data_IF_365894391963
#
_entry.id   IF_365894391963
#
_cell.length_a   1.000
_cell.length_b   1.000
_cell.length_c   1.000
_cell.angle_alpha   90.00
_cell.angle_beta   90.00
_cell.angle_gamma   90.00
#
_symmetry.space_group_name_H-M   'P 1'
#
loop_
_entity.id
_entity.type
_entity.pdbx_description
1 polymer ?
#
# COMPACT_ATOMS: atom_id res chain seq x y z
N UNK A 1 23.63 -16.76 23.50
CA UNK A 1 22.87 -17.53 22.59
C UNK A 1 21.49 -16.74 21.89
N UNK A 2 21.29 -16.82 20.78
CA UNK A 2 19.93 -16.35 20.03
C UNK A 2 18.62 -16.74 20.57
N UNK A 3 17.68 -16.25 20.61
CA UNK A 3 16.49 -16.75 20.65
C UNK A 3 15.92 -17.37 19.49
N UNK A 4 16.97 -17.02 18.73
CA UNK A 4 16.40 -17.77 17.24
C UNK A 4 17.20 -19.26 16.96
N UNK A 5 17.85 -19.38 17.67
CA UNK A 5 18.51 -20.65 17.51
C UNK A 5 17.94 -21.64 18.66
N UNK A 6 16.72 -21.44 19.44
CA UNK A 6 16.11 -21.87 20.48
C UNK A 6 14.61 -22.16 20.21
N UNK A 7 14.20 -21.16 19.44
CA UNK A 7 12.58 -21.57 19.56
C UNK A 7 12.27 -22.28 17.88
N UNK A 8 11.58 -23.12 18.23
CA UNK A 8 11.27 -23.66 17.11
C UNK A 8 10.19 -22.46 16.37
N UNK A 9 10.81 -22.69 15.03
CA UNK A 9 10.83 -21.79 13.87
C UNK A 9 10.11 -22.05 12.80
N UNK A 10 9.23 -21.84 11.98
CA UNK A 10 8.45 -22.37 10.31
C UNK A 10 8.45 -20.86 9.70
N UNK A 11 8.96 -20.82 8.63
CA UNK A 11 8.32 -19.77 7.66
C UNK A 11 6.94 -19.57 7.38
N UNK A 12 6.45 -18.76 7.22
CA UNK A 12 4.81 -18.89 6.86
C UNK A 12 5.03 -18.54 4.87
N UNK A 13 3.86 -18.64 4.54
CA UNK A 13 4.15 -18.47 2.95
C UNK A 13 4.60 -17.25 2.82
N UNK A 14 3.59 -15.93 3.84
CA UNK A 14 3.76 -14.43 3.83
C UNK A 14 5.69 -14.45 3.88
N UNK A 15 6.38 -15.18 5.02
CA UNK A 15 7.40 -14.96 5.23
C UNK A 15 8.55 -15.30 4.24
N UNK A 16 8.20 -16.25 3.63
CA UNK A 16 9.09 -16.88 2.34
C UNK A 16 8.79 -15.67 1.42
N UNK A 17 8.12 -15.06 1.08
CA UNK A 17 7.44 -14.03 0.15
C UNK A 17 8.43 -12.74 0.51
N UNK A 18 8.55 -12.81 1.44
CA UNK A 18 9.24 -11.69 2.12
C UNK A 18 11.23 -12.14 1.78
N UNK A 19 11.32 -13.15 2.06
CA UNK A 19 12.66 -13.46 1.95
C UNK A 19 13.42 -14.08 0.48
N UNK A 20 12.21 -14.70 -0.45
CA UNK A 20 12.73 -14.79 -1.51
C UNK A 20 13.00 -13.36 -2.64
N UNK A 21 12.07 -12.23 -2.06
CA UNK A 21 11.96 -11.02 -2.80
C UNK A 21 13.08 -10.10 -2.01
N UNK A 22 13.89 -10.46 -1.04
CA UNK A 22 14.43 -9.59 -0.07
C UNK A 22 15.54 -8.26 -0.89
N UNK A 23 15.64 -8.30 -2.10
CA UNK A 23 16.37 -7.12 -2.28
C UNK A 23 15.40 -5.87 -2.92
N UNK A 24 14.40 -6.58 -3.30
CA UNK A 24 13.32 -5.66 -3.29
C UNK A 24 12.42 -4.53 -1.88
N UNK A 25 12.43 -6.07 -1.19
CA UNK A 25 11.48 -5.20 0.01
C UNK A 25 12.42 -4.61 0.73
N UNK A 26 13.65 -4.96 0.98
CA UNK A 26 14.89 -4.03 1.49
C UNK A 26 14.93 -2.76 1.08
N UNK A 27 15.19 -2.85 -0.32
CA UNK A 27 15.25 -1.30 -1.05
C UNK A 27 13.53 -0.83 -0.97
N UNK A 28 12.91 -1.13 -0.60
CA UNK A 28 11.39 -0.62 -0.23
C UNK A 28 11.33 -0.17 0.88
N UNK A 29 11.84 -0.91 2.19
CA UNK A 29 11.51 -0.47 3.29
C UNK A 29 12.84 0.29 3.97
N UNK A 30 13.96 0.65 2.71
CA UNK A 30 14.95 1.91 2.81
C UNK A 30 13.93 2.97 2.74
N UNK A 31 13.13 2.96 1.62
CA UNK A 31 12.42 4.46 1.13
C UNK A 31 11.64 4.85 1.81
N UNK A 32 10.81 3.92 2.30
CA UNK A 32 10.00 4.24 3.44
C UNK A 32 10.45 5.22 4.62
N UNK A 33 11.78 4.17 5.27
CA UNK A 33 12.38 4.78 6.15
C UNK A 33 12.97 6.00 5.84
N UNK A 34 13.18 6.90 4.81
CA UNK A 34 13.75 7.62 4.05
C UNK A 34 12.68 9.05 3.31
N UNK A 35 11.46 8.09 2.71
CA UNK A 35 10.96 9.39 2.32
C UNK A 35 9.43 8.78 2.57
N UNK A 36 8.52 10.14 3.26
CA UNK A 36 8.02 10.04 3.79
C UNK A 36 6.44 9.63 3.05
N UNK A 37 6.33 10.41 2.08
CA UNK A 37 5.72 10.16 0.77
C UNK A 37 5.80 8.65 0.12
N UNK A 38 7.00 7.55 0.03
CA UNK A 38 6.49 6.53 -0.02
C UNK A 38 6.40 5.68 1.02
N UNK A 39 6.47 6.02 2.12
CA UNK A 39 5.95 5.43 3.51
C UNK A 39 4.44 5.93 3.83
N UNK A 40 3.61 6.78 3.34
CA UNK A 40 2.17 6.85 3.42
C UNK A 40 1.68 6.68 2.08
N UNK A 41 2.17 6.60 1.45
CA UNK A 41 1.90 5.57 0.03
C UNK A 41 1.33 3.69 0.19
N UNK A 42 2.34 3.49 0.77
CA UNK A 42 2.65 2.08 1.02
C UNK A 42 2.19 1.59 2.55
N UNK A 43 1.91 2.17 3.49
CA UNK A 43 1.09 2.04 4.85
C UNK A 43 -0.62 2.15 4.53
N UNK A 44 -0.66 2.88 3.34
CA UNK A 44 -2.21 2.66 2.40
C UNK A 44 -3.10 1.82 2.68
N UNK A 45 -3.83 0.59 3.10
CA UNK A 45 -4.55 -0.62 2.79
C UNK A 45 -4.95 -0.49 1.86
N UNK A 46 -4.66 -1.54 0.52
CA UNK A 46 -4.39 -1.69 -0.78
C UNK A 46 -6.23 -2.01 -0.94
N UNK A 47 -6.68 -3.21 -0.14
CA UNK A 47 -7.29 -4.31 -0.27
C UNK A 47 -8.61 -3.52 0.79
N UNK A 48 -8.34 -2.18 1.59
CA UNK A 48 -9.74 -1.26 1.97
C UNK A 48 -10.19 -0.35 0.89
N UNK A 49 -8.73 0.28 0.13
CA UNK A 49 -9.09 1.08 -1.07
C UNK A 49 -9.97 0.21 -1.78
N UNK A 50 -9.72 -0.88 -2.31
CA UNK A 50 -10.02 -2.12 -3.57
C UNK A 50 -11.50 -2.22 -3.12
N UNK A 51 -12.22 -2.76 -2.16
CA UNK A 51 -13.10 -2.45 -1.32
C UNK A 51 -14.26 -1.61 -1.47
N UNK A 52 -13.83 -0.42 -0.62
CA UNK A 52 -14.23 1.11 -1.04
C UNK A 52 -14.65 1.19 -2.51
N UNK A 53 -14.00 1.06 -3.84
CA UNK A 53 -13.83 1.33 -4.85
C UNK A 53 -14.58 -0.25 -5.73
N UNK A 54 -15.40 -1.22 -4.81
CA UNK A 54 -16.59 -2.42 -5.67
C UNK A 54 -17.24 -1.29 -6.27
N UNK A 55 -17.37 -1.52 -7.71
CA UNK A 55 -18.96 -0.97 -8.16
C UNK A 55 -20.05 -1.43 -7.41
N UNK A 56 -21.11 -1.16 -6.98
CA UNK A 56 -22.24 -1.40 -6.23
C UNK A 56 -22.97 -2.26 -7.55
N UNK A 57 -23.33 -3.30 -7.06
CA UNK A 57 -23.98 -4.46 -8.02
C UNK A 57 -25.02 -3.75 -9.01
N UNK A 58 -25.05 -3.64 -10.42
CA UNK A 58 -25.94 -3.04 -11.28
C UNK A 58 -27.00 -3.59 -11.09
N UNK A 59 -28.00 -2.47 -10.93
CA UNK A 59 -29.64 -2.82 -10.48
C UNK A 59 -30.24 -3.32 -11.90
N UNK A 60 -31.16 -4.52 -11.68
CA UNK A 60 -32.17 -4.89 -12.94
C UNK A 60 -31.84 -3.83 -13.99
N UNK A 61 -32.72 -2.80 -13.65
CA UNK A 61 -33.21 -1.49 -14.62
C UNK A 61 -31.78 -1.02 -15.20
N UNK A 62 -30.82 -0.40 -14.61
CA UNK A 62 -29.38 0.12 -15.24
C UNK A 62 -29.49 -1.03 -16.59
N UNK A 63 -29.62 -2.42 -16.41
CA UNK A 63 -28.77 -3.41 -17.15
C UNK A 63 -30.03 -2.78 -18.54
N UNK A 64 -31.43 -2.69 -18.48
CA UNK A 64 -32.29 -2.43 -19.25
C UNK A 64 -32.20 -1.12 -20.03
N UNK A 65 -31.88 -0.38 -19.49
CA UNK A 65 -31.27 1.30 -19.59
C UNK A 65 -30.59 1.10 -20.54
N UNK A 66 -29.39 0.47 -20.43
CA UNK A 66 -28.33 0.63 -21.49
C UNK A 66 -28.69 0.18 -23.12
N UNK A 67 -29.71 -1.09 -23.11
CA UNK A 67 -29.94 -1.74 -23.79
C UNK A 67 -30.96 -0.96 -24.74
N UNK A 68 -31.63 0.37 -24.12
CA UNK A 68 -32.57 1.24 -24.90
C UNK A 68 -32.37 2.09 -25.58
N UNK A 69 -30.77 2.47 -25.56
CA UNK A 69 -30.35 4.22 -26.09
C UNK A 69 -29.64 3.74 -27.50
N UNK A 70 -29.79 2.78 -28.05
CA UNK A 70 -29.16 2.56 -29.83
C UNK A 70 -30.41 3.19 -30.75
N UNK A 71 -30.24 4.20 -30.55
CA UNK A 71 -31.06 5.26 -31.43
C UNK A 71 -30.72 6.41 -31.99
N UNK A 72 -30.12 6.75 -33.10
CA UNK A 72 -30.52 8.13 -33.47
C UNK A 72 -28.67 8.61 -34.08
N UNK A 73 -28.44 9.53 -35.14
CA UNK A 73 -27.29 10.39 -36.09
C UNK A 73 -26.39 10.37 -36.53
N UNK A 74 -25.70 10.21 -37.63
CA UNK A 74 -24.56 9.54 -38.22
C UNK A 74 -23.17 10.25 -37.32
N UNK A 75 -22.20 9.09 -37.21
CA UNK A 75 -21.11 8.63 -36.78
C UNK A 75 -20.15 9.10 -37.49
N UNK A 76 -19.13 9.90 -37.31
CA UNK A 76 -18.05 10.40 -37.74
C UNK A 76 -17.00 8.67 -37.64
N UNK A 77 -16.40 9.16 -38.42
CA UNK A 77 -15.27 7.37 -39.09
C UNK A 77 -14.34 7.56 -37.21
N UNK A 78 -13.91 8.13 -36.34
CA UNK A 78 -13.35 8.46 -35.22
C UNK A 78 -14.24 7.93 -33.93
N UNK A 79 -15.71 7.95 -34.33
CA UNK A 79 -16.27 7.91 -33.03
C UNK A 79 -17.48 6.60 -33.22
N UNK A 80 -17.05 6.19 -34.85
CA UNK A 80 -17.29 4.52 -34.47
C UNK A 80 -16.21 3.70 -34.19
N UNK A 81 -15.04 4.03 -34.28
CA UNK A 81 -14.26 3.16 -33.93
C UNK A 81 -13.91 3.35 -32.32
N UNK A 82 -13.48 4.45 -31.82
CA UNK A 82 -14.11 4.82 -30.27
C UNK A 82 -15.46 4.25 -29.73
N UNK A 83 -16.69 3.88 -30.72
CA UNK A 83 -17.68 3.16 -29.78
C UNK A 83 -16.97 1.32 -29.49
N UNK A 84 -16.30 1.33 -31.16
CA UNK A 84 -16.24 -0.68 -30.95
C UNK A 84 -15.10 -0.51 -30.36
N UNK A 85 -14.58 0.29 -30.02
CA UNK A 85 -13.58 -0.03 -28.54
C UNK A 85 -14.13 0.21 -27.65
N UNK A 86 -15.16 0.90 -27.29
CA UNK A 86 -16.03 1.16 -25.59
C UNK A 86 -16.85 -0.10 -25.78
N UNK A 87 -17.38 -0.65 -27.25
CA UNK A 87 -18.08 -1.91 -27.31
C UNK A 87 -17.51 -2.89 -26.62
N UNK A 88 -15.80 -3.12 -26.56
CA UNK A 88 -15.54 -4.70 -26.41
C UNK A 88 -15.29 -4.22 -24.37
N UNK A 89 -15.19 -2.75 -24.02
CA UNK A 89 -14.65 -2.51 -22.95
C UNK A 89 -15.92 -1.93 -22.16
N UNK A 90 -17.06 -2.17 -22.30
CA UNK A 90 -17.87 -1.69 -21.26
C UNK A 90 -17.73 -2.55 -20.28
N UNK A 91 -17.06 -1.51 -19.42
CA UNK A 91 -16.73 -1.92 -17.93
C UNK A 91 -17.05 -0.13 -16.96
N UNK A 92 -18.05 -0.08 -16.96
CA UNK A 92 -18.54 1.56 -15.73
C UNK A 92 -17.41 1.93 -15.41
N UNK A 93 -17.27 3.53 -15.24
CA UNK A 93 -16.18 3.62 -14.61
C UNK A 93 -15.24 3.52 -13.41
N UNK A 94 -16.24 2.97 -12.38
CA UNK A 94 -16.32 2.42 -11.20
C UNK A 94 -15.77 1.04 -11.42
N UNK A 95 -16.13 0.21 -12.38
CA UNK A 95 -15.33 -1.07 -12.46
C UNK A 95 -14.08 -0.85 -13.66
N UNK A 96 -13.49 0.04 -14.01
CA UNK A 96 -12.31 0.57 -14.59
C UNK A 96 -11.24 1.04 -13.31
N UNK A 97 -11.67 1.52 -12.81
CA UNK A 97 -11.04 2.13 -11.27
C UNK A 97 -10.51 0.70 -10.42
N UNK A 98 -11.50 -0.52 -10.65
CA UNK A 98 -11.52 -1.64 -9.82
C UNK A 98 -10.32 -2.46 -10.83
N UNK A 99 -9.99 -2.11 -11.80
CA UNK A 99 -8.98 -3.22 -12.56
C UNK A 99 -7.34 -2.43 -12.04
N UNK A 100 -7.40 -1.17 -12.11
CA UNK A 100 -6.00 -0.31 -12.24
C UNK A 100 -5.33 -1.05 -10.80
N UNK A 101 -6.33 -0.79 -9.59
CA UNK A 101 -5.61 -1.45 -8.12
C UNK A 101 -5.60 -3.01 -8.37
N UNK A 102 -6.20 -3.30 -8.96
CA UNK A 102 -6.28 -5.08 -8.81
C UNK A 102 -4.79 -5.56 -9.45
N UNK A 103 -4.21 -4.84 -10.46
CA UNK A 103 -3.41 -4.89 -11.50
C UNK A 103 -1.77 -4.18 -11.19
N UNK A 104 -1.88 -3.61 -10.06
CA UNK A 104 -0.28 -3.12 -9.65
C UNK A 104 0.12 -1.40 -10.85
N UNK A 105 -0.54 -1.46 -11.70
CA UNK A 105 -0.23 -0.46 -12.36
C UNK A 105 -0.67 1.27 -11.75
N UNK A 106 0.32 2.21 -11.86
CA UNK A 106 -0.14 3.46 -11.16
C UNK A 106 0.19 4.05 -12.74
N UNK A 107 -0.67 5.47 -12.85
CA UNK A 107 -0.37 6.26 -14.38
C UNK A 107 -0.17 8.07 -13.50
N UNK A 108 0.50 8.67 -14.28
CA UNK A 108 0.44 9.91 -13.79
C UNK A 108 0.24 11.16 -14.66
N UNK A 109 -0.16 11.98 -15.20
CA UNK A 109 -0.07 13.41 -15.86
C UNK A 109 0.59 14.64 -15.35
N UNK A 110 2.05 14.92 -16.36
CA UNK A 110 2.73 16.38 -15.91
C UNK A 110 2.35 16.87 -17.17
N UNK A 111 2.67 18.44 -16.87
CA UNK A 111 2.14 18.85 -15.82
C UNK A 111 0.80 18.58 -15.26
N UNK A 112 0.82 18.49 -14.05
CA UNK A 112 -0.45 18.10 -12.88
C UNK A 112 -1.45 19.00 -12.75
N UNK A 113 -3.00 19.23 -13.30
CA UNK A 113 -3.36 19.91 -13.01
C UNK A 113 -4.84 19.78 -11.82
N UNK A 114 -5.02 19.91 -10.87
CA UNK A 114 -6.16 19.42 -9.92
C UNK A 114 -7.63 20.02 -10.61
N UNK A 115 -7.38 20.70 -11.54
CA UNK A 115 -8.79 21.53 -11.94
C UNK A 115 -9.27 20.60 -13.48
N UNK A 116 -8.61 19.73 -13.83
CA UNK A 116 -8.27 19.13 -14.97
C UNK A 116 -8.61 17.90 -14.94
N UNK A 117 -8.49 17.36 -13.51
CA UNK A 117 -9.02 15.67 -12.68
C UNK A 117 -10.38 16.07 -13.49
N UNK A 118 -11.72 17.39 -13.23
CA UNK A 118 -12.56 17.03 -13.71
C UNK A 118 -13.31 17.17 -15.19
N UNK A 119 -12.14 17.22 -15.68
CA UNK A 119 -11.91 17.24 -17.29
C UNK A 119 -11.53 15.84 -18.28
N UNK A 120 -12.43 14.73 -17.50
CA UNK A 120 -12.30 13.01 -18.00
C UNK A 120 -12.73 13.97 -19.08
N UNK A 121 -13.89 14.66 -19.89
CA UNK A 121 -15.15 14.98 -20.79
C UNK A 121 -14.40 15.80 -22.14
N UNK A 122 -13.19 16.06 -21.86
CA UNK A 122 -12.64 16.89 -23.24
C UNK A 122 -11.55 15.78 -24.21
N UNK A 123 -11.10 14.71 -23.57
CA UNK A 123 -10.48 14.02 -24.39
C UNK A 123 -10.91 12.41 -24.45
N UNK A 124 -11.79 11.69 -25.16
CA UNK A 124 -12.80 10.76 -24.97
C UNK A 124 -12.31 9.86 -25.11
N UNK A 125 -11.21 9.43 -25.72
CA UNK A 125 -9.82 8.37 -26.06
C UNK A 125 -9.17 8.17 -25.11
N UNK A 126 -8.51 9.06 -24.70
CA UNK A 126 -6.98 9.04 -23.31
C UNK A 126 -7.48 8.68 -22.06
N UNK A 127 -8.71 9.62 -21.44
CA UNK A 127 -9.90 9.00 -20.38
C UNK A 127 -10.33 7.89 -20.18
N UNK A 128 -10.83 7.15 -21.48
CA UNK A 128 -11.24 5.45 -21.37
C UNK A 128 -10.42 4.83 -21.32
N UNK A 129 -9.19 5.16 -21.50
CA UNK A 129 -7.97 3.66 -21.35
C UNK A 129 -7.34 4.05 -19.71
N UNK A 130 -6.96 5.32 -20.09
CA UNK A 130 -6.07 5.48 -18.43
C UNK A 130 -7.27 6.08 -17.35
N UNK A 131 -7.97 6.02 -17.32
CA UNK A 131 -9.14 7.24 -16.41
C UNK A 131 -8.72 5.79 -15.12
N UNK A 132 -9.00 4.91 -15.26
CA UNK A 132 -8.43 3.54 -14.32
C UNK A 132 -6.99 3.47 -13.39
N UNK A 133 -5.92 4.25 -14.35
CA UNK A 133 -4.78 4.65 -13.36
C UNK A 133 -4.49 5.06 -13.02
N UNK A 134 -5.41 6.63 -13.36
CA UNK A 134 -5.37 7.97 -12.52
C UNK A 134 -6.23 7.60 -10.81
N UNK A 135 -7.57 6.85 -11.09
CA UNK A 135 -8.24 6.44 -9.98
C UNK A 135 -7.44 6.16 -8.60
N UNK A 136 -6.87 5.61 -8.86
CA UNK A 136 -5.68 4.30 -7.32
C UNK A 136 -4.55 5.54 -7.10
N UNK A 137 -4.64 6.80 -8.03
CA UNK A 137 -3.61 8.04 -7.22
C UNK A 137 -5.07 8.70 -6.57
N UNK A 138 -5.93 8.99 -7.04
CA UNK A 138 -7.06 9.91 -6.19
C UNK A 138 -7.15 8.98 -5.00
N UNK A 139 -7.40 7.89 -4.82
CA UNK A 139 -7.92 6.98 -3.42
C UNK A 139 -6.88 7.14 -2.68
N UNK A 140 -5.61 6.88 -3.17
CA UNK A 140 -4.21 7.00 -1.99
C UNK A 140 -4.45 8.32 -1.44
N UNK A 141 -4.26 9.46 -2.54
CA UNK A 141 -3.98 10.71 -2.01
C UNK A 141 -5.28 10.99 -0.67
N UNK A 142 -6.56 10.49 -0.97
CA UNK A 142 -7.44 10.55 -0.18
C UNK A 142 -7.39 9.74 1.21
N UNK A 143 -6.86 8.45 1.00
CA UNK A 143 -6.28 7.58 2.15
C UNK A 143 -4.90 8.46 3.04
N UNK A 144 -4.18 9.16 2.45
CA UNK A 144 -3.26 10.26 2.57
C UNK A 144 -3.79 11.16 3.63
N UNK A 145 -4.77 11.71 3.15
CA UNK A 145 -5.25 12.57 3.53
C UNK A 145 -6.31 12.59 5.05
N UNK A 146 -6.65 11.07 5.15
CA UNK A 146 -6.84 10.54 6.79
C UNK A 146 -5.70 10.36 7.33
N UNK A 147 -4.39 10.27 6.60
CA UNK A 147 -3.54 10.56 7.95
C UNK A 147 -2.88 11.63 8.78
N UNK A 148 -3.82 12.51 7.88
CA UNK A 148 -3.75 14.06 8.94
C UNK A 148 -3.01 14.76 8.21
N UNK A 149 -1.97 13.93 7.22
CA UNK A 149 -0.68 14.86 6.34
C UNK A 149 -1.51 15.04 5.16
N UNK A 150 -1.25 16.07 4.37
CA UNK A 150 -1.15 16.56 2.80
C UNK A 150 0.03 16.15 1.96
N UNK A 151 -0.40 15.08 1.14
CA UNK A 151 0.85 15.34 -0.05
C UNK A 151 0.16 15.74 -1.32
N UNK A 152 0.91 16.35 -2.35
CA UNK A 152 0.58 16.81 -3.67
C UNK A 152 0.66 15.56 -4.63
N UNK A 153 -0.08 15.51 -5.23
CA UNK A 153 0.26 15.15 -6.92
C UNK A 153 1.68 14.86 -7.07
N UNK A 154 2.61 15.65 -6.72
CA UNK A 154 3.81 15.79 -7.48
C UNK A 154 4.50 14.81 -6.84
N UNK A 155 4.17 14.84 -5.60
CA UNK A 155 5.37 14.19 -4.51
C UNK A 155 4.38 12.47 -4.86
N UNK A 156 3.55 12.32 -4.74
CA UNK A 156 3.19 10.63 -4.97
C UNK A 156 3.72 10.33 -6.30
N UNK A 157 4.33 11.34 -7.70
CA UNK A 157 5.01 11.21 -8.62
C UNK A 157 6.43 10.92 -8.40
N UNK A 158 6.83 11.80 -7.23
CA UNK A 158 8.52 11.70 -6.93
C UNK A 158 8.37 10.12 -6.26
N UNK A 159 7.42 9.85 -5.69
CA UNK A 159 7.58 8.63 -4.54
C UNK A 159 7.75 7.32 -5.86
N UNK A 160 6.81 7.56 -7.21
CA UNK A 160 7.11 6.53 -7.86
C UNK A 160 8.50 6.06 -8.42
N UNK A 161 8.75 7.88 -9.07
CA UNK A 161 10.13 7.72 -9.80
C UNK A 161 11.19 7.45 -8.86
N UNK A 162 11.29 7.36 -7.30
CA UNK A 162 11.60 6.88 -6.14
C UNK A 162 11.71 5.21 -5.91
N UNK A 163 10.62 4.78 -6.33
CA UNK A 163 10.48 3.44 -6.29
C UNK A 163 11.27 2.55 -7.51
N UNK A 164 10.79 3.08 -8.65
CA UNK A 164 11.46 2.94 -9.73
C UNK A 164 12.84 2.71 -10.05
N UNK A 165 13.94 3.86 -9.69
CA UNK A 165 15.18 4.01 -9.67
C UNK A 165 15.97 3.05 -8.12
N UNK A 166 14.73 2.54 -7.31
CA UNK A 166 14.99 1.40 -6.26
C UNK A 166 15.04 0.13 -6.76
N UNK A 167 14.20 0.24 -8.28
CA UNK A 167 13.92 -1.35 -8.45
C UNK A 167 12.12 -1.94 -8.09
N UNK A 168 12.06 -1.13 -7.49
CA UNK A 168 10.65 -1.74 -6.84
C UNK A 168 9.27 -1.65 -7.74
N UNK A 169 9.50 -0.45 -8.42
CA UNK A 169 8.71 -0.50 -9.54
C UNK A 169 9.50 -0.65 -10.73
N UNK A 170 8.53 -0.68 -12.43
CA UNK A 170 8.95 -0.13 -13.68
C UNK A 170 8.05 0.56 -14.39
N UNK A 171 8.86 1.52 -15.04
CA UNK A 171 7.85 2.26 -16.14
C UNK A 171 7.74 1.79 -17.55
N UNK A 172 6.51 1.10 -17.43
CA UNK A 172 6.23 1.01 -18.52
C UNK A 172 6.05 1.50 -19.90
N UNK A 173 5.12 2.71 -19.95
CA UNK A 173 5.35 3.54 -20.98
C UNK A 173 5.66 5.22 -20.49
N UNK A 174 6.13 5.74 -21.55
CA UNK A 174 5.93 7.32 -21.68
C UNK A 174 5.82 8.07 -22.66
N UNK A 175 4.10 8.63 -22.49
CA UNK A 175 3.48 9.02 -24.03
C UNK A 175 3.76 10.66 -23.37
N UNK A 176 3.93 11.38 -24.54
CA UNK A 176 4.11 13.22 -24.30
C UNK A 176 2.73 13.32 -25.70
N UNK A 177 1.89 14.12 -25.03
CA UNK A 177 0.37 15.09 -26.21
C UNK A 177 0.37 16.24 -26.09
N UNK A 178 0.93 16.45 -27.22
CA UNK A 178 -0.11 18.17 -27.13
C UNK A 178 -1.72 18.45 -26.89
N UNK A 179 -1.48 19.30 -25.73
CA UNK A 179 -3.37 19.18 -25.77
C UNK A 179 -3.76 20.41 -26.75
N UNK A 180 -3.50 21.10 -27.52
CA UNK A 180 -4.05 21.74 -28.26
C UNK A 180 -4.11 20.96 -30.12
N UNK A 181 -3.20 20.37 -30.28
CA UNK A 181 -3.14 19.58 -32.03
C UNK A 181 -3.86 18.15 -31.92
N UNK A 182 -3.40 17.62 -30.03
CA UNK A 182 -3.76 16.14 -30.22
C UNK A 182 -2.65 14.97 -31.27
N UNK A 183 -1.68 15.67 -31.67
CA UNK A 183 -0.38 14.94 -31.31
C UNK A 183 0.44 14.17 -30.04
N UNK A 184 0.80 12.65 -30.79
CA UNK A 184 1.37 12.45 -29.55
C UNK A 184 2.48 11.33 -29.92
N UNK A 185 3.59 11.39 -28.87
CA UNK A 185 4.94 10.47 -28.88
C UNK A 185 4.62 9.59 -27.65
N UNK A 186 5.11 8.39 -28.23
CA UNK A 186 5.37 7.16 -27.29
C UNK A 186 7.27 6.91 -27.45
N UNK A 187 7.69 6.29 -26.78
CA UNK A 187 8.96 6.51 -26.45
C UNK A 187 10.13 5.78 -28.13
N UNK A 188 9.53 4.43 -28.46
CA UNK A 188 9.54 4.42 -29.40
C UNK A 188 9.18 4.69 -31.01
N UNK A 189 8.49 6.00 -31.43
CA UNK A 189 7.86 6.61 -32.56
C UNK A 189 8.52 7.94 -32.47
N UNK A 190 9.11 8.55 -33.45
CA UNK A 190 9.40 9.66 -33.76
C UNK A 190 8.81 10.43 -34.72
N UNK A 191 8.14 11.57 -34.69
CA UNK A 191 8.79 12.97 -35.13
C UNK A 191 7.46 13.78 -35.22
N UNK A 192 6.51 14.14 -34.65
CA UNK A 192 5.32 15.11 -35.28
C UNK A 192 5.11 15.86 -34.02
N UNK A 193 5.69 15.74 -32.78
CA UNK A 193 5.81 16.17 -31.68
C UNK A 193 6.42 17.20 -31.20
N UNK A 194 7.68 16.76 -31.21
CA UNK A 194 9.30 17.54 -30.91
C UNK A 194 9.24 18.86 -32.01
N UNK A 195 8.15 19.06 -33.12
CA UNK A 195 7.89 20.68 -33.97
C UNK A 195 6.86 21.49 -33.54
N UNK A 196 6.04 20.48 -32.36
CA UNK A 196 4.67 21.26 -31.85
C UNK A 196 5.38 22.23 -30.74
N UNK A 197 4.70 23.54 -30.79
CA UNK A 197 5.16 24.77 -30.07
C UNK A 197 4.05 25.23 -28.95
N UNK A 198 3.19 24.32 -28.85
CA UNK A 198 2.00 24.12 -27.89
C UNK A 198 2.41 23.41 -27.05
N UNK A 199 1.68 23.65 -26.21
CA UNK A 199 1.60 22.99 -24.27
C UNK A 199 1.50 21.88 -24.67
N UNK A 200 2.82 20.74 -24.02
CA UNK A 200 2.67 19.21 -24.07
C UNK A 200 2.53 18.66 -22.27
N UNK A 201 1.46 17.60 -22.57
CA UNK A 201 1.73 16.88 -21.09
C UNK A 201 2.51 15.37 -21.69
N UNK A 202 3.05 14.84 -20.48
CA UNK A 202 3.81 14.10 -20.19
C UNK A 202 2.81 12.99 -19.50
N UNK A 203 2.37 12.16 -19.76
CA UNK A 203 1.96 10.40 -19.26
C UNK A 203 2.95 9.52 -19.06
N UNK A 204 3.11 9.04 -17.81
CA UNK A 204 3.90 7.84 -17.28
C UNK A 204 3.42 6.74 -16.46
N UNK A 205 3.56 5.59 -17.03
CA UNK A 205 2.72 4.28 -16.28
C UNK A 205 3.88 3.37 -15.31
N UNK A 206 3.50 3.32 -14.13
CA UNK A 206 4.33 2.55 -13.76
C UNK A 206 3.59 1.35 -13.29
N UNK A 207 4.54 -0.05 -13.04
CA UNK A 207 3.89 -1.16 -12.44
C UNK A 207 4.78 -1.15 -11.71
N UNK A 208 3.99 -1.98 -10.32
CA UNK A 208 4.93 -2.69 -9.30
C UNK A 208 5.33 -4.12 -9.16
N UNK A 209 6.79 -4.48 -8.71
CA UNK A 209 6.66 -5.60 -8.93
C UNK A 209 5.83 -6.95 -7.91
N UNK A 210 5.52 -7.93 -8.92
CA UNK A 210 4.32 -9.01 -8.47
C UNK A 210 4.17 -9.27 -6.97
N UNK A 211 5.22 -9.23 -6.40
CA UNK A 211 5.80 -9.70 -5.03
C UNK A 211 5.82 -8.68 -4.13
N UNK A 212 5.86 -7.51 -4.47
CA UNK A 212 5.77 -6.08 -3.48
C UNK A 212 3.95 -5.50 -3.13
N UNK A 213 3.54 -5.84 -4.31
CA UNK A 213 1.76 -5.48 -4.82
C UNK A 213 0.76 -6.72 -4.51
N UNK A 214 1.08 -8.00 -3.93
CA UNK A 214 0.88 -9.18 -3.28
C UNK A 214 1.12 -9.06 -1.34
N UNK A 215 2.16 -8.28 -1.18
CA UNK A 215 2.84 -8.14 0.33
C UNK A 215 1.91 -6.80 0.67
N UNK A 216 1.37 -6.23 -0.60
CA UNK A 216 0.72 -4.88 -0.24
C UNK A 216 -0.71 -5.27 0.14
N UNK A 217 -1.28 -6.00 -0.95
CA UNK A 217 -2.57 -6.41 -1.10
C UNK A 217 -2.84 -7.31 0.64
N UNK A 218 -1.99 -7.94 0.98
CA UNK A 218 -2.22 -8.70 2.10
C UNK A 218 -2.06 -7.55 3.19
N UNK A 219 -1.66 -6.63 3.25
CA UNK A 219 -1.64 -5.74 4.12
C UNK A 219 0.03 -6.04 5.73
N UNK A 220 0.54 -6.34 5.20
CA UNK A 220 1.84 -7.38 5.32
C UNK A 220 3.70 -6.30 5.44
N UNK A 221 3.23 -5.05 4.59
CA UNK A 221 4.43 -4.06 4.24
C UNK A 221 4.67 -3.57 5.61
N UNK A 222 3.36 -3.23 6.47
CA UNK A 222 3.52 -2.73 7.90
C UNK A 222 4.72 -3.10 8.71
N UNK A 223 4.82 -4.96 8.90
CA UNK A 223 5.87 -5.74 9.38
C UNK A 223 6.57 -5.75 9.12
N UNK A 224 7.49 -5.63 7.88
CA UNK A 224 8.55 -5.75 7.43
C UNK A 224 8.67 -4.36 7.36
N UNK A 225 8.62 -3.31 7.35
CA UNK A 225 8.61 -2.00 7.24
C UNK A 225 9.35 -2.06 8.91
N UNK A 226 8.21 -1.93 9.92
CA UNK A 226 8.10 -2.46 11.31
C UNK A 226 10.10 -3.23 11.57
N UNK A 227 10.26 -4.06 11.17
CA UNK A 227 10.94 -4.73 11.14
C UNK A 227 12.55 -4.54 10.63
N UNK A 228 12.35 -3.77 9.72
CA UNK A 228 13.50 -3.20 8.75
C UNK A 228 13.86 -1.72 9.94
N UNK A 229 13.15 -1.14 10.02
CA UNK A 229 13.18 0.08 11.14
C UNK A 229 13.82 -1.05 12.61
N UNK A 230 13.57 -1.31 13.06
CA UNK A 230 14.39 -2.26 14.18
C UNK A 230 15.90 -2.51 13.77
N UNK A 231 15.93 -3.06 12.20
CA UNK A 231 17.18 -3.73 12.39
C UNK A 231 18.46 -2.33 11.88
N UNK A 232 17.73 -1.40 11.91
CA UNK A 232 18.51 0.22 11.93
C UNK A 232 19.05 0.08 12.95
N UNK A 233 18.28 -0.43 13.91
CA UNK A 233 18.74 0.32 15.80
C UNK A 233 19.34 -1.27 16.18
N UNK A 234 19.76 -2.03 15.29
CA UNK A 234 20.97 -3.03 15.61
C UNK A 234 20.10 -4.37 16.40
N UNK A 235 18.99 -4.29 16.01
CA UNK A 235 18.08 -5.69 16.43
C UNK A 235 18.29 -6.40 15.72
N UNK A 236 18.08 -7.92 15.69
CA UNK A 236 18.13 -8.67 14.92
C UNK A 236 16.77 -9.63 15.25
N UNK A 237 15.96 -9.65 13.87
CA UNK A 237 14.66 -9.52 13.55
C UNK A 237 13.96 -10.91 12.40
N UNK A 238 13.12 -11.41 12.59
CA UNK A 238 12.05 -12.14 12.08
C UNK A 238 11.14 -11.21 11.48
N UNK A 239 10.67 -11.58 10.41
CA UNK A 239 9.32 -10.96 9.94
C UNK A 239 8.45 -12.41 9.83
N UNK A 240 6.98 -12.51 9.85
CA UNK A 240 5.91 -13.35 9.43
C UNK A 240 6.73 -14.88 9.56
N UNK A 241 6.60 -15.23 11.02
CA UNK A 241 7.06 -16.45 11.38
C UNK A 241 6.09 -17.27 12.24
N UNK A 242 6.30 -18.46 12.09
CA UNK A 242 5.37 -19.22 13.02
C UNK A 242 6.46 -19.69 14.28
N UNK A 243 5.56 -19.93 15.59
CA UNK A 243 6.36 -20.14 16.80
C UNK A 243 5.51 -21.32 17.39
N UNK A 244 6.31 -22.01 17.51
CA UNK A 244 5.75 -23.43 18.51
C UNK A 244 5.36 -22.96 20.31
N UNK A 245 4.48 -22.90 20.83
CA UNK A 245 4.44 -22.37 21.79
C UNK A 245 4.19 -23.65 23.17
N UNK A 246 4.77 -23.49 24.23
CA UNK A 246 4.46 -24.74 25.25
C UNK A 246 3.66 -25.89 25.19
N UNK A 247 2.42 -25.29 24.45
CA UNK A 247 1.46 -26.79 24.36
C UNK A 247 1.33 -27.35 23.25
N UNK A 248 2.35 -27.13 22.11
CA UNK A 248 2.80 -27.07 20.54
C UNK A 248 1.69 -26.68 19.95
N UNK A 249 1.11 -26.07 20.45
CA UNK A 249 -0.27 -24.75 19.44
C UNK A 249 1.51 -24.33 18.59
N UNK A 250 0.99 -23.52 17.08
CA UNK A 250 1.83 -23.03 16.21
C UNK A 250 0.90 -21.52 16.56
N UNK A 251 1.84 -20.64 16.79
CA UNK A 251 1.34 -19.27 16.87
C UNK A 251 2.05 -18.54 15.71
N UNK A 252 1.41 -17.75 14.66
CA UNK A 252 2.30 -17.46 14.02
C UNK A 252 2.47 -15.43 14.39
N UNK A 253 3.51 -15.12 14.10
CA UNK A 253 4.00 -13.85 14.48
C UNK A 253 4.50 -12.67 13.55
N UNK A 254 3.82 -11.66 13.78
CA UNK A 254 4.10 -10.48 12.66
C UNK A 254 5.88 -10.36 12.58
N UNK A 255 6.08 -9.61 13.59
CA UNK A 255 7.61 -9.57 14.04
C UNK A 255 8.23 -10.35 14.82
N UNK A 256 9.12 -10.68 15.32
CA UNK A 256 10.22 -11.13 16.77
C UNK A 256 11.57 -10.53 16.48
N UNK A 257 11.88 -9.96 17.58
CA UNK A 257 12.76 -9.50 17.30
C UNK A 257 13.85 -9.14 19.02
N UNK A 258 15.17 -9.47 18.53
CA UNK A 258 15.91 -9.39 20.23
C UNK A 258 17.04 -8.38 19.65
N UNK A 259 17.38 -7.62 20.75
CA UNK A 259 18.72 -7.15 21.32
C UNK A 259 19.14 -7.09 22.42
N UNK A 260 20.50 -7.91 22.67
CA UNK A 260 21.17 -8.02 24.17
C UNK A 260 20.10 -8.76 24.75
N UNK A 261 20.23 -8.64 26.20
CA UNK A 261 19.15 -9.20 26.63
C UNK A 261 17.41 -8.55 26.36
N UNK A 262 17.09 -8.03 25.95
CA UNK A 262 16.05 -7.78 24.89
C UNK A 262 15.08 -8.60 23.80
N UNK A 263 13.94 -9.28 23.97
CA UNK A 263 13.09 -9.62 23.18
C UNK A 263 11.82 -8.77 22.77
N UNK A 264 11.82 -8.63 21.74
CA UNK A 264 10.50 -7.90 21.44
C UNK A 264 9.06 -8.76 20.92
N UNK A 265 7.97 -9.45 21.25
CA UNK A 265 6.87 -10.06 20.37
C UNK A 265 6.11 -8.59 19.83
N UNK A 266 5.53 -8.96 18.04
CA UNK A 266 4.74 -7.90 17.79
C UNK A 266 4.03 -8.32 16.81
N UNK A 267 2.73 -7.74 16.89
CA UNK A 267 1.67 -7.67 16.03
C UNK A 267 1.81 -6.76 15.60
N UNK A 268 1.45 -6.46 14.17
CA UNK A 268 0.95 -5.45 13.29
C UNK A 268 -0.43 -5.70 12.79
N UNK A 269 -1.17 -4.53 12.11
CA UNK A 269 -2.53 -4.55 12.11
C UNK A 269 -2.64 -3.09 10.67
N UNK A 270 -2.50 -3.38 9.66
CA UNK A 270 -2.26 -2.76 8.58
C UNK A 270 -4.12 -2.36 8.05
N UNK A 271 -4.14 -1.19 8.71
CA UNK A 271 -5.64 -0.51 8.28
C UNK A 271 -6.15 0.49 8.06
N UNK A 272 -7.30 1.17 6.80
CA UNK A 272 -7.11 2.07 6.29
C UNK A 272 -7.45 3.45 7.86
N UNK A 273 -6.38 4.31 7.35
CA UNK A 273 -6.34 5.21 8.72
C UNK A 273 -7.55 5.95 9.67
N UNK A 274 -8.65 6.00 8.96
CA UNK A 274 -9.54 6.28 9.75
C UNK A 274 -10.18 5.35 10.35
N UNK A 275 -9.77 3.90 10.27
CA UNK A 275 -10.34 2.73 10.90
C UNK A 275 -10.01 2.69 12.16
N UNK A 276 -10.50 2.13 13.28
CA UNK A 276 -10.60 2.13 15.03
C UNK A 276 -10.28 0.47 14.92
N UNK A 277 -9.15 0.04 15.58
CA UNK A 277 -8.87 -1.17 15.91
C UNK A 277 -9.51 -1.58 16.78
N UNK A 278 -10.55 -2.44 16.93
CA UNK A 278 -11.18 -3.09 18.07
C UNK A 278 -10.83 -3.70 19.14
N UNK A 279 -11.49 -3.63 20.62
CA UNK A 279 -11.22 -4.19 21.61
C UNK A 279 -10.75 -5.69 21.25
N UNK A 280 -11.60 -6.28 20.85
CA UNK A 280 -11.80 -7.85 20.48
C UNK A 280 -10.14 -8.29 19.80
N UNK A 281 -10.17 -7.50 18.63
CA UNK A 281 -8.91 -7.67 17.56
C UNK A 281 -7.45 -7.30 18.39
N UNK A 282 -7.79 -6.70 19.59
CA UNK A 282 -6.26 -5.92 20.15
C UNK A 282 -6.09 -7.39 21.62
N UNK A 283 -7.16 -7.70 21.87
CA UNK A 283 -7.54 -9.41 23.11
C UNK A 283 -6.81 -10.35 22.23
N UNK A 284 -7.13 -10.97 20.83
CA UNK A 284 -7.05 -11.58 20.06
C UNK A 284 -5.01 -11.42 20.14
N UNK A 285 -4.75 -10.51 19.16
CA UNK A 285 -3.53 -10.28 19.52
C UNK A 285 -2.76 -10.32 20.65
N UNK A 286 -3.49 -9.58 21.96
CA UNK A 286 -2.34 -9.76 23.16
C UNK A 286 -2.62 -11.36 23.81
N UNK A 287 -3.54 -12.19 23.35
CA UNK A 287 -3.76 -13.82 24.02
C UNK A 287 -2.03 -14.52 23.39
N UNK A 288 -2.36 -14.30 21.78
CA UNK A 288 -0.86 -14.74 21.25
C UNK A 288 0.58 -14.54 21.39
N UNK A 289 0.51 -13.10 21.96
CA UNK A 289 1.87 -12.27 22.62
C UNK A 289 1.85 -12.86 24.12
N UNK A 290 1.15 -13.19 24.68
CA UNK A 290 1.29 -13.80 26.59
C UNK A 290 1.76 -15.26 26.55
N UNK A 291 1.13 -15.84 25.19
CA UNK A 291 1.29 -17.31 24.91
C UNK A 291 2.78 -17.40 24.50
N UNK A 292 3.28 -16.66 23.46
CA UNK A 292 4.68 -16.86 23.21
C UNK A 292 5.48 -16.32 23.83
N UNK A 293 5.10 -14.92 24.86
CA UNK A 293 5.48 -14.73 26.16
C UNK A 293 6.54 -15.76 27.03
N UNK A 294 5.56 -16.62 27.63
CA UNK A 294 5.82 -17.76 28.34
C UNK A 294 6.72 -18.94 27.42
N UNK A 295 6.48 -19.22 26.47
CA UNK A 295 7.42 -20.10 25.56
C UNK A 295 8.58 -19.36 25.82
N UNK A 296 8.97 -18.17 25.68
CA UNK A 296 10.48 -17.28 25.65
C UNK A 296 10.67 -17.00 27.12
N UNK A 297 9.95 -17.06 27.89
CA UNK A 297 10.47 -16.74 28.92
C UNK A 297 10.64 -18.09 29.77
N UNK A 298 10.46 -19.64 29.00
CA UNK A 298 10.45 -20.34 29.78
C UNK A 298 11.92 -20.92 28.96
N UNK A 299 12.37 -20.83 28.01
CA UNK A 299 13.38 -21.16 27.20
C UNK A 299 14.60 -19.83 27.61
N UNK A 300 14.04 -18.64 28.21
CA UNK A 300 15.09 -17.30 28.26
C UNK A 300 14.53 -16.76 29.44
N UNK A 301 14.91 -17.37 30.89
CA UNK A 301 14.49 -16.65 32.00
C UNK A 301 15.18 -15.56 32.08
N UNK A 302 16.02 -15.02 31.80
CA UNK A 302 16.96 -13.93 31.95
C UNK A 302 16.86 -12.97 30.90
N UNK A 303 15.60 -12.81 29.60
CA UNK A 303 15.29 -11.84 28.72
C UNK A 303 14.59 -11.34 29.38
N UNK A 304 14.45 -9.98 29.18
CA UNK A 304 13.25 -9.01 29.65
C UNK A 304 12.68 -8.95 28.00
N UNK A 305 11.66 -9.63 28.37
CA UNK A 305 9.87 -9.27 26.92
C UNK A 305 9.21 -8.79 27.12
N UNK A 306 8.85 -7.25 26.09
CA UNK A 306 8.04 -6.45 25.63
C UNK A 306 7.30 -6.64 24.22
N UNK A 307 6.19 -6.46 24.48
CA UNK A 307 5.01 -7.01 23.41
C UNK A 307 4.54 -5.34 22.93
N UNK A 308 4.26 -6.02 21.46
CA UNK A 308 4.45 -4.51 20.64
C UNK A 308 2.34 -5.15 20.14
N UNK A 309 1.91 -3.82 19.80
CA UNK A 309 0.77 -4.29 18.67
C UNK A 309 1.19 -3.19 18.12
N UNK A 310 0.69 -3.01 16.77
CA UNK A 310 1.46 -1.71 16.02
C UNK A 310 0.52 -1.60 14.73
N UNK A 311 -0.62 -0.92 14.70
CA UNK A 311 -1.57 -0.55 13.26
C UNK A 311 -1.29 1.20 13.20
N UNK A 312 -1.77 0.96 11.64
CA UNK A 312 -1.93 2.39 10.44
C UNK A 312 -3.20 2.97 10.73
N UNK A 313 -3.53 2.17 11.75
CA UNK A 313 -5.72 2.62 11.73
C UNK A 313 -5.22 3.87 13.47
N UNK A 314 -5.97 4.06 14.15
CA UNK A 314 -6.28 3.90 15.72
C UNK A 314 -6.73 3.21 16.84
N UNK A 315 -6.10 3.22 17.77
CA UNK A 315 -6.64 2.55 19.05
C UNK A 315 -7.96 2.90 19.50
N UNK A 316 -9.44 1.83 19.61
CA UNK A 316 -10.57 2.18 20.58
C UNK A 316 -10.14 2.86 21.84
N UNK A 317 -10.96 3.59 22.24
CA UNK A 317 -11.02 4.42 23.67
C UNK A 317 -10.86 3.23 24.84
N UNK A 318 -11.68 2.14 24.58
CA UNK A 318 -11.57 1.18 25.75
C UNK A 318 -9.76 0.85 25.84
N UNK A 319 -9.45 0.61 25.05
CA UNK A 319 -8.08 0.41 24.93
C UNK A 319 -7.15 0.93 25.54
N UNK A 320 -7.65 1.96 26.86
CA UNK A 320 -6.24 2.68 27.45
C UNK A 320 -5.55 2.40 29.17
N UNK A 321 -7.05 0.77 29.06
CA UNK A 321 -6.45 0.06 30.27
C UNK A 321 -5.17 -0.96 30.03
N UNK A 322 -5.18 -0.84 28.60
CA UNK A 322 -4.01 -1.78 28.04
C UNK A 322 -3.00 -1.05 27.96
N UNK A 323 -2.96 -0.03 27.70
CA UNK A 323 -1.78 0.99 27.41
C UNK A 323 -1.10 1.40 28.33
N UNK A 324 -1.68 1.04 29.86
CA UNK A 324 -0.70 1.34 31.42
C UNK A 324 -0.33 0.09 31.62
N UNK A 325 0.22 -0.91 30.85
CA UNK A 325 1.23 -1.88 31.21
C UNK A 325 2.55 -1.52 31.00
N UNK A 326 3.31 -1.73 31.60
CA UNK A 326 4.77 -1.60 31.25
C UNK A 326 5.31 -2.38 30.53
N UNK A 327 5.13 -3.17 30.27
CA UNK A 327 5.64 -4.73 29.11
C UNK A 327 4.71 -4.46 27.59
N UNK A 328 3.54 -3.51 27.45
CA UNK A 328 2.93 -3.62 26.16
C UNK A 328 2.93 -1.94 25.72
N UNK A 329 3.01 -2.51 24.32
CA UNK A 329 3.43 -0.81 23.41
C UNK A 329 2.47 -1.18 22.79
N UNK A 330 1.53 0.22 22.68
CA UNK A 330 0.66 0.48 21.54
C UNK A 330 1.02 1.44 20.67
N UNK A 331 1.07 1.25 19.68
CA UNK A 331 1.75 1.68 18.15
C UNK A 331 0.81 2.31 17.38
N UNK A 332 0.61 3.40 16.95
CA UNK A 332 -1.03 3.73 16.26
C UNK A 332 -0.54 4.64 14.77
N UNK A 333 -1.09 4.75 14.33
CA UNK A 333 -0.85 5.81 12.82
C UNK A 333 -0.16 6.93 12.99
N UNK A 334 -0.97 7.82 14.42
CA UNK A 334 0.30 8.75 14.69
C UNK A 334 1.52 8.52 15.10
N UNK A 335 2.01 7.56 15.75
CA UNK A 335 3.13 7.33 16.43
C UNK A 335 4.00 6.97 15.12
N UNK A 336 3.71 6.16 13.79
CA UNK A 336 4.40 5.53 12.91
C UNK A 336 4.84 6.78 11.72
N UNK A 337 3.64 7.94 11.62
CA UNK A 337 3.47 8.87 10.87
C UNK A 337 4.20 10.08 11.32
N UNK A 338 3.45 10.77 12.38
CA UNK A 338 3.70 11.94 13.06
C UNK A 338 5.33 12.32 13.74
N UNK A 339 5.48 10.81 14.29
CA UNK A 339 6.50 10.74 15.04
C UNK A 339 7.95 9.37 14.87
N UNK A 340 7.87 9.25 14.00
CA UNK A 340 9.25 8.17 13.51
C UNK A 340 10.07 7.44 14.08
N UNK A 341 10.07 8.66 14.85
CA UNK A 341 11.48 8.32 15.83
C UNK A 341 10.80 8.09 17.21
N UNK A 342 9.77 8.71 17.75
CA UNK A 342 9.42 8.62 19.42
C UNK A 342 8.65 7.21 19.60
N UNK A 343 8.01 6.14 18.47
CA UNK A 343 8.18 4.88 18.79
C UNK A 343 9.13 3.71 19.03
N UNK A 344 10.69 4.10 18.60
CA UNK A 344 11.38 3.77 18.48
C UNK A 344 12.14 4.09 20.09
N UNK A 345 12.36 5.07 20.17
CA UNK A 345 12.28 5.79 21.62
C UNK A 345 11.63 5.06 22.78
N UNK A 346 10.46 4.56 21.89
CA UNK A 346 9.44 4.57 23.41
C UNK A 346 9.83 2.82 23.51
N UNK A 347 10.32 1.90 22.72
CA UNK A 347 11.06 0.78 22.32
C UNK A 347 12.23 0.58 23.50
N UNK A 348 13.06 1.45 23.74
CA UNK A 348 14.20 1.47 24.48
C UNK A 348 13.90 1.82 25.80
N UNK A 349 13.07 2.82 26.17
CA UNK A 349 12.83 3.46 27.41
C UNK A 349 11.74 2.99 28.54
N UNK A 350 10.89 2.31 28.13
CA UNK A 350 9.82 1.51 28.88
C UNK A 350 11.01 1.12 29.83
#
# INVERSE_FOLDING_TARGET
MSIFEKLELRDTDIGKLLKDNNQWFEALFDLMCTSDSVRLLFLSNLDMIQRKEEPPRPTVTEIEGILMREGTTEQSKAEKIAKEIAKTISVSIAERRVVSIRSGNFGLIEPFDMSKIKLENSIPSLGHVYGSYFSNLVSVLETVGDFGKTITPADLLNAYRECERAGVMTSLEKIFLCKRCGFFKCEENTSSLDTCPHEKIRLELFQLKSGILEAWKRGVILCGYFAHALKQDKWKTLTEVEVQSTGDMWHQIDVIAEKEDSVLLCECKQLHPANVLSKEEVMKALGILEDLEKTVQEKFPKKEIRKAIVTTGVFAKEIRGIRARKDMLLIDRNDIIMEPKSWRERIWRG
#
